data_IF_492287334197
#
_entry.id   IF_492287334197
#
_cell.length_a   1.000
_cell.length_b   1.000
_cell.length_c   1.000
_cell.angle_alpha   90.00
_cell.angle_beta   90.00
_cell.angle_gamma   90.00
#
_symmetry.space_group_name_H-M   'P 1'
#
loop_
_entity.id
_entity.type
_entity.pdbx_description
1 polymer ?
#
# COMPACT_ATOMS: atom_id res chain seq x y z
N UNK A 1 -63.14 45.17 6.11
CA UNK A 1 -61.90 45.07 6.13
C UNK A 1 -61.36 43.49 6.82
N UNK A 2 -60.87 42.76 6.02
CA UNK A 2 -61.00 41.65 6.09
C UNK A 2 -59.24 41.06 5.77
N UNK A 3 -58.35 40.75 7.11
CA UNK A 3 -57.17 40.48 7.09
C UNK A 3 -57.10 38.74 6.77
N UNK A 4 -56.44 38.86 5.46
CA UNK A 4 -56.26 37.29 5.37
C UNK A 4 -54.83 37.20 5.87
N UNK A 5 -54.64 36.22 6.60
CA UNK A 5 -53.37 35.76 7.61
C UNK A 5 -52.76 34.52 6.38
N UNK A 6 -51.58 34.90 5.48
CA UNK A 6 -51.15 34.11 4.64
C UNK A 6 -50.00 33.05 5.60
N UNK A 7 -50.47 31.61 5.91
CA UNK A 7 -49.68 31.00 6.70
C UNK A 7 -48.51 30.43 5.65
N UNK A 8 -47.07 30.76 5.77
CA UNK A 8 -46.18 30.43 5.11
C UNK A 8 -45.70 29.07 5.36
N UNK A 9 -46.57 27.71 4.76
CA UNK A 9 -45.56 26.61 5.79
C UNK A 9 -44.27 26.21 4.99
N UNK A 10 -43.49 26.42 5.59
CA UNK A 10 -41.68 26.40 5.50
C UNK A 10 -42.18 24.66 5.60
N UNK A 11 -41.62 24.13 4.93
CA UNK A 11 -41.88 22.45 4.44
C UNK A 11 -39.84 22.32 4.27
N UNK A 12 -39.46 21.77 6.18
CA UNK A 12 -38.32 21.69 6.40
C UNK A 12 -37.83 20.24 5.67
N UNK A 13 -37.46 20.14 4.54
CA UNK A 13 -36.59 19.09 3.68
C UNK A 13 -35.75 18.23 4.29
N UNK A 14 -35.74 17.80 5.26
CA UNK A 14 -34.53 17.08 5.85
C UNK A 14 -33.80 16.11 5.08
N UNK A 15 -32.80 16.61 4.76
CA UNK A 15 -31.86 15.78 3.70
C UNK A 15 -30.99 15.24 4.49
N UNK A 16 -31.93 13.65 4.54
CA UNK A 16 -30.48 12.91 5.39
C UNK A 16 -29.29 12.03 4.23
N UNK A 17 -28.17 12.79 4.34
CA UNK A 17 -26.60 12.20 3.99
C UNK A 17 -27.06 10.82 4.20
N UNK A 18 -27.33 10.05 3.50
CA UNK A 18 -26.66 8.48 3.54
C UNK A 18 -25.29 8.44 3.29
N UNK A 19 -24.31 7.57 4.16
CA UNK A 19 -22.84 7.51 4.31
C UNK A 19 -23.24 6.15 2.85
N UNK A 20 -22.68 6.68 1.82
CA UNK A 20 -22.68 5.43 0.66
C UNK A 20 -21.44 5.01 0.86
N UNK A 21 -21.39 3.30 0.66
CA UNK A 21 -20.17 2.35 0.70
C UNK A 21 -20.36 1.94 -0.60
N UNK A 22 -18.85 1.59 -0.77
CA UNK A 22 -18.59 0.53 -2.16
C UNK A 22 -18.04 -0.82 -1.42
N UNK A 23 -18.28 -1.66 -2.38
CA UNK A 23 -17.00 -2.64 -2.30
C UNK A 23 -15.84 -2.19 -3.02
N UNK A 24 -14.27 -2.25 -2.48
CA UNK A 24 -13.27 -1.88 -3.10
C UNK A 24 -12.57 -3.42 -2.94
N UNK A 25 -12.27 -4.02 -4.29
CA UNK A 25 -11.27 -5.32 -4.28
C UNK A 25 -10.56 -5.02 -4.62
N UNK A 26 -9.25 -5.43 -3.74
CA UNK A 26 -8.25 -5.12 -3.87
C UNK A 26 -6.98 -6.31 -4.12
N UNK A 27 -6.65 -6.14 -5.32
CA UNK A 27 -6.06 -7.17 -6.34
C UNK A 27 -4.35 -7.10 -5.90
N UNK A 28 -3.69 -7.98 -4.89
CA UNK A 28 -2.44 -7.42 -4.73
C UNK A 28 -1.35 -8.63 -5.88
N UNK A 29 -0.51 -8.26 -6.71
CA UNK A 29 0.71 -9.16 -7.36
C UNK A 29 1.59 -9.20 -6.64
N UNK A 30 1.85 -10.50 -6.03
CA UNK A 30 3.03 -10.78 -5.35
C UNK A 30 4.67 -11.67 -6.27
N UNK A 31 4.45 -12.09 -7.44
CA UNK A 31 5.29 -12.20 -8.46
C UNK A 31 6.78 -12.47 -8.16
N UNK A 32 7.26 -10.77 -7.93
CA UNK A 32 8.38 -10.70 -7.49
C UNK A 32 8.79 -11.29 -6.30
N UNK A 33 7.88 -11.25 -5.37
CA UNK A 33 8.26 -11.38 -3.69
C UNK A 33 7.91 -12.58 -3.38
N UNK A 34 8.98 -13.14 -2.32
CA UNK A 34 8.77 -14.58 -1.89
C UNK A 34 7.25 -14.17 -0.69
N UNK A 35 6.32 -14.96 -1.45
CA UNK A 35 5.28 -15.13 0.01
C UNK A 35 5.61 -15.38 1.33
N UNK A 36 5.44 -14.53 2.46
CA UNK A 36 5.62 -14.94 3.70
C UNK A 36 4.61 -16.05 4.15
N UNK A 37 5.38 -17.08 5.11
CA UNK A 37 4.25 -17.78 5.45
C UNK A 37 2.89 -17.52 6.75
N UNK A 38 3.48 -16.36 7.22
CA UNK A 38 2.37 -15.17 8.14
C UNK A 38 1.24 -15.32 6.80
N UNK A 39 1.27 -15.27 5.52
CA UNK A 39 0.07 -14.83 4.96
C UNK A 39 0.32 -13.31 4.30
N UNK A 40 -0.21 -12.74 3.57
CA UNK A 40 -0.45 -11.28 2.88
C UNK A 40 -1.61 -10.56 3.68
N UNK A 41 -1.13 -9.17 3.77
CA UNK A 41 -2.61 -8.52 4.54
C UNK A 41 -2.78 -6.96 4.01
N UNK A 42 -3.67 -6.72 4.11
CA UNK A 42 -4.35 -5.10 3.56
C UNK A 42 -4.45 -4.24 4.92
N UNK A 43 -3.55 -3.28 5.10
CA UNK A 43 -4.20 -2.20 6.42
C UNK A 43 -3.65 -0.70 6.43
N UNK A 44 -4.07 -0.06 7.11
CA UNK A 44 -3.54 1.59 7.18
C UNK A 44 -4.44 2.43 6.62
N UNK A 45 -4.33 3.94 7.55
CA UNK A 45 -5.45 4.56 7.40
C UNK A 45 -7.33 4.40 7.34
N UNK A 46 -7.28 4.38 6.39
CA UNK A 46 -8.78 4.31 6.76
C UNK A 46 -9.29 2.55 6.93
N UNK A 47 -8.29 1.90 6.27
CA UNK A 47 -8.77 0.55 6.06
C UNK A 47 -8.43 -0.43 7.70
N UNK A 48 -7.60 0.15 8.51
CA UNK A 48 -7.83 -0.54 9.89
C UNK A 48 -6.47 -0.96 10.29
N UNK A 49 -6.16 -1.77 11.00
CA UNK A 49 -5.22 -2.44 11.66
C UNK A 49 -4.32 -2.75 10.60
N UNK A 50 -2.93 -3.33 10.99
CA UNK A 50 -2.27 -4.08 9.91
C UNK A 50 -2.76 -5.20 9.53
N UNK A 51 -3.14 -6.17 10.19
CA UNK A 51 -3.87 -7.29 10.19
C UNK A 51 -4.97 -7.33 9.77
N UNK A 52 -6.19 -6.55 9.52
CA UNK A 52 -7.11 -6.21 9.32
C UNK A 52 -8.11 -7.25 8.56
N UNK A 53 -6.66 -7.26 7.25
CA UNK A 53 -7.61 -7.81 6.30
C UNK A 53 -6.75 -8.63 5.30
N UNK A 54 -6.58 -10.03 5.51
CA UNK A 54 -5.69 -10.96 5.08
C UNK A 54 -6.17 -11.14 3.33
N UNK A 55 -5.57 -11.30 2.48
CA UNK A 55 -5.97 -11.68 1.29
C UNK A 55 -5.27 -12.88 0.64
N UNK A 56 -6.26 -13.61 -0.02
CA UNK A 56 -6.01 -14.93 -0.15
C UNK A 56 -5.81 -15.03 -2.28
N UNK A 57 -5.12 -16.22 -2.29
CA UNK A 57 -4.73 -16.36 -3.11
C UNK A 57 -5.42 -18.27 -3.70
N UNK A 58 -6.72 -18.35 -4.02
CA UNK A 58 -7.00 -19.60 -4.22
C UNK A 58 -6.82 -20.24 -4.88
N UNK A 59 -6.71 -19.73 -6.18
CA UNK A 59 -6.13 -20.44 -7.84
C UNK A 59 -4.32 -20.30 -7.98
N UNK A 60 -3.94 -19.72 -7.38
CA UNK A 60 -2.52 -19.94 -7.11
C UNK A 60 -1.63 -19.11 -8.33
N UNK A 61 -2.11 -18.26 -8.63
CA UNK A 61 -1.97 -17.34 -9.94
C UNK A 61 -0.63 -16.24 -9.60
N UNK A 62 -0.58 -15.87 -8.12
CA UNK A 62 0.34 -15.22 -7.30
C UNK A 62 -0.25 -13.81 -6.86
N UNK A 63 -1.78 -14.13 -7.57
CA UNK A 63 -2.79 -12.24 -7.79
C UNK A 63 -3.27 -12.75 -6.12
N UNK A 64 -2.96 -12.27 -5.04
CA UNK A 64 -3.39 -12.25 -3.73
C UNK A 64 -5.16 -11.16 -3.58
N UNK A 65 -6.71 -11.42 -3.42
CA UNK A 65 -7.03 -11.04 -3.58
C UNK A 65 -7.44 -10.85 -2.05
N UNK A 66 -8.94 -9.25 -1.67
CA UNK A 66 -9.81 -8.90 -0.47
C UNK A 66 -10.89 -8.39 -1.23
N UNK A 67 -11.69 -8.09 -0.48
CA UNK A 67 -13.06 -7.51 -1.10
C UNK A 67 -13.53 -6.29 0.61
N UNK A 68 -13.33 -5.16 0.54
CA UNK A 68 -13.35 -4.65 1.37
C UNK A 68 -14.45 -3.43 1.31
N UNK A 69 -15.41 -3.41 2.55
CA UNK A 69 -16.48 -2.05 2.53
C UNK A 69 -15.75 -1.18 3.14
N UNK A 70 -15.95 -0.11 2.54
CA UNK A 70 -14.84 1.02 2.53
C UNK A 70 -16.45 2.12 2.45
N UNK A 71 -16.14 3.54 3.17
CA UNK A 71 -17.36 4.86 3.20
C UNK A 71 -16.44 5.78 1.96
N UNK A 72 -17.36 6.01 0.99
CA UNK A 72 -16.71 6.79 -0.46
C UNK A 72 -16.34 8.08 0.58
N UNK A 73 -16.43 8.53 1.08
CA UNK A 73 -16.16 9.82 1.99
C UNK A 73 -14.59 9.54 2.42
N UNK A 74 -13.92 8.13 2.85
CA UNK A 74 -12.38 7.75 2.89
C UNK A 74 -11.50 7.61 1.80
N UNK A 75 -11.92 8.24 0.64
CA UNK A 75 -11.76 8.60 -0.78
C UNK A 75 -10.36 9.32 -0.29
N UNK A 76 -9.03 9.02 -0.36
CA UNK A 76 -7.92 10.02 -0.78
C UNK A 76 -7.52 9.65 0.61
N UNK A 77 -8.01 8.68 1.93
CA UNK A 77 -7.18 8.08 2.41
C UNK A 77 -5.92 7.27 2.16
N UNK A 78 -5.51 6.50 3.57
CA UNK A 78 -4.38 6.03 2.80
C UNK A 78 -4.36 4.54 3.43
N UNK A 79 -3.75 3.34 2.84
CA UNK A 79 -3.57 2.27 2.61
C UNK A 79 -2.35 1.22 2.22
N UNK A 80 -2.49 0.23 2.89
CA UNK A 80 -0.78 -0.70 2.82
C UNK A 80 -0.81 -1.83 2.83
N UNK A 81 0.05 -2.38 1.82
CA UNK A 81 0.07 -4.31 2.02
C UNK A 81 0.85 -4.43 2.87
N UNK A 82 1.11 -5.58 3.13
CA UNK A 82 2.02 -6.21 4.15
C UNK A 82 2.51 -7.74 4.12
N UNK A 83 3.59 -7.85 3.78
CA UNK A 83 4.23 -9.74 3.00
C UNK A 83 4.24 -10.36 4.74
N UNK A 84 3.37 -10.70 5.68
CA UNK A 84 3.32 -11.29 7.03
C UNK A 84 2.50 -10.96 7.82
N UNK A 85 2.51 -11.69 8.94
CA UNK A 85 1.58 -11.04 9.75
C UNK A 85 2.20 -9.98 11.07
N UNK A 86 2.47 -9.08 11.04
CA UNK A 86 3.27 -7.93 11.79
C UNK A 86 2.60 -6.86 12.14
N UNK A 87 2.11 -7.23 13.56
CA UNK A 87 0.99 -6.07 14.23
C UNK A 87 2.02 -5.06 14.27
N UNK A 88 3.51 -4.93 14.55
CA UNK A 88 4.03 -3.59 14.46
C UNK A 88 4.80 -3.05 12.94
N UNK A 89 4.28 -3.29 11.74
CA UNK A 89 4.37 -2.83 10.29
C UNK A 89 5.40 -3.63 10.17
N UNK A 90 6.19 -4.34 10.68
CA UNK A 90 7.72 -4.04 10.24
C UNK A 90 7.73 -4.90 8.79
N UNK A 91 6.51 -5.68 8.24
CA UNK A 91 6.61 -6.56 6.79
C UNK A 91 5.88 -5.87 6.07
N UNK A 92 5.80 -4.16 6.49
CA UNK A 92 4.52 -3.55 5.24
C UNK A 92 5.71 -3.12 4.40
N UNK A 93 5.09 -3.19 2.58
CA UNK A 93 5.50 -2.87 1.75
C UNK A 93 6.70 -1.18 1.58
N UNK A 94 7.37 -1.29 1.10
CA UNK A 94 8.18 -0.14 1.33
C UNK A 94 8.23 0.56 -0.05
N UNK A 95 6.92 1.64 -0.06
CA UNK A 95 6.96 2.74 -1.30
C UNK A 95 7.79 3.87 -1.41
N UNK A 96 8.82 4.10 -0.32
CA UNK A 96 9.20 5.50 -0.24
C UNK A 96 10.11 6.27 -1.26
N UNK A 97 9.60 7.12 -2.08
CA UNK A 97 10.00 8.21 -2.91
C UNK A 97 9.41 7.68 -4.38
N UNK A 98 8.46 6.50 -4.33
CA UNK A 98 7.62 6.66 -5.16
C UNK A 98 6.72 7.17 -5.56
N UNK A 99 6.10 7.19 -6.50
CA UNK A 99 4.61 8.45 -6.74
C UNK A 99 3.57 8.17 -6.53
N UNK A 100 3.12 6.69 -6.15
CA UNK A 100 1.96 5.90 -5.28
C UNK A 100 1.96 6.58 -4.32
N UNK A 101 3.31 6.89 -3.19
CA UNK A 101 2.96 6.76 -1.82
C UNK A 101 3.22 8.57 -1.21
N UNK A 102 2.35 8.56 0.08
CA UNK A 102 2.26 9.55 0.45
C UNK A 102 3.24 9.56 1.82
N UNK A 103 4.12 10.63 1.29
CA UNK A 103 5.40 10.70 2.22
C UNK A 103 4.77 11.50 3.66
N UNK A 104 3.68 11.94 3.90
CA UNK A 104 3.23 12.10 5.00
C UNK A 104 2.55 11.58 5.74
N UNK A 105 2.37 10.37 5.23
CA UNK A 105 1.32 9.42 6.18
C UNK A 105 2.65 8.25 5.50
N UNK A 106 3.68 8.21 6.27
CA UNK A 106 4.24 6.88 6.60
C UNK A 106 5.15 6.27 5.31
N UNK A 107 4.52 6.80 4.19
CA UNK A 107 4.98 5.84 2.47
C UNK A 107 3.88 5.24 2.26
N UNK A 108 2.48 5.27 2.50
CA UNK A 108 1.76 4.57 2.40
C UNK A 108 0.65 4.92 1.20
N UNK A 109 0.13 4.17 0.67
CA UNK A 109 -0.69 4.82 -0.94
C UNK A 109 -1.64 5.37 -0.66
N UNK A 110 -2.19 5.95 -1.52
CA UNK A 110 -2.90 6.72 -1.62
C UNK A 110 -4.38 6.34 -2.28
N UNK A 111 -5.28 5.84 -1.40
CA UNK A 111 -6.91 5.43 -1.80
C UNK A 111 -7.44 6.33 -3.03
N UNK A 112 -8.23 5.62 -4.28
CA UNK A 112 -8.52 6.38 -5.06
C UNK A 112 -9.97 7.11 -4.67
N UNK A 113 -10.41 8.04 -5.56
CA UNK A 113 -11.97 8.12 -4.99
C UNK A 113 -12.45 7.30 -5.67
N UNK A 114 -13.50 6.88 -4.26
CA UNK A 114 -14.60 5.70 -4.26
C UNK A 114 -16.05 6.06 -5.14
N UNK A 115 -16.56 5.91 -6.17
CA UNK A 115 -17.77 6.41 -6.98
C UNK A 115 -18.84 5.14 -6.77
N UNK A 116 -18.31 4.19 -6.17
CA UNK A 116 -19.43 2.95 -6.67
C UNK A 116 -18.37 1.77 -6.28
N UNK A 117 -18.50 0.27 -6.77
CA UNK A 117 -17.71 -0.74 -6.56
C UNK A 117 -16.46 -0.96 -7.44
N UNK A 118 -15.76 -1.02 -6.73
CA UNK A 118 -14.20 -0.58 -8.18
C UNK A 118 -13.55 -1.66 -7.67
N UNK A 119 -12.63 -1.68 -8.53
CA UNK A 119 -10.99 -2.90 -8.42
C UNK A 119 -9.77 -2.02 -8.08
N UNK A 120 -9.19 -2.44 -7.72
CA UNK A 120 -7.91 -2.05 -7.39
C UNK A 120 -6.23 -2.79 -7.48
N UNK A 121 -5.72 -3.05 -8.45
CA UNK A 121 -4.97 -4.00 -8.95
C UNK A 121 -3.73 -3.40 -9.12
N UNK A 122 -2.20 -3.73 -8.29
CA UNK A 122 -1.20 -3.38 -7.91
C UNK A 122 0.01 -4.37 -7.91
N UNK A 123 0.99 -4.47 -7.95
CA UNK A 123 2.34 -4.89 -7.25
C UNK A 123 2.36 -4.66 -6.30
N UNK A 124 3.37 -5.46 -5.27
CA UNK A 124 3.84 -5.09 -3.85
C UNK A 124 5.23 -4.50 -4.27
N UNK A 125 4.96 -3.38 -3.36
CA UNK A 125 6.91 -2.55 -3.03
C UNK A 125 6.32 -1.96 -4.73
N UNK A 126 5.68 -1.44 -5.53
CA UNK A 126 5.65 -0.92 -6.75
C UNK A 126 4.27 -0.05 -7.04
N UNK A 127 4.54 0.74 -7.47
CA UNK A 127 3.26 2.42 -8.22
C UNK A 127 2.63 1.23 -9.79
N UNK A 128 2.02 0.23 -9.82
CA UNK A 128 1.62 -0.32 -11.04
C UNK A 128 -0.18 0.34 -10.55
N UNK A 129 -1.01 0.08 -11.89
CA UNK A 129 -2.27 0.81 -11.74
C UNK A 129 -2.92 -0.45 -12.52
N UNK A 130 -2.39 -1.87 -13.10
CA UNK A 130 -3.14 -2.18 -13.43
C UNK A 130 -2.72 -3.86 -13.11
N UNK A 131 -2.04 -3.94 -11.65
CA UNK A 131 -1.85 -5.31 -11.32
C UNK A 131 0.05 -5.76 -11.84
N UNK A 132 -0.06 -5.26 -12.99
CA UNK A 132 1.35 -5.61 -13.67
C UNK A 132 2.86 -5.37 -12.97
N UNK A 133 3.41 -6.22 -12.33
CA UNK A 133 4.76 -6.25 -11.76
C UNK A 133 6.14 -5.62 -12.83
N UNK A 134 6.74 -4.96 -12.68
CA UNK A 134 7.75 -4.82 -13.08
C UNK A 134 8.97 -5.71 -12.68
N UNK A 135 10.01 -6.20 -13.80
CA UNK A 135 10.73 -7.08 -13.31
C UNK A 135 11.69 -6.41 -12.60
N UNK A 136 12.41 -6.91 -11.49
CA UNK A 136 13.55 -6.25 -10.72
C UNK A 136 14.73 -6.45 -11.86
N UNK A 137 15.50 -4.98 -11.41
CA UNK A 137 16.08 -4.42 -12.49
C UNK A 137 17.50 -5.72 -12.40
N UNK A 138 18.51 -5.91 -13.25
CA UNK A 138 19.21 -6.79 -13.35
C UNK A 138 20.31 -7.14 -12.51
N UNK A 139 20.44 -7.72 -11.82
CA UNK A 139 21.52 -7.71 -10.71
C UNK A 139 23.06 -7.74 -10.94
N UNK A 140 23.63 -6.46 -11.05
CA UNK A 140 25.34 -5.82 -11.31
C UNK A 140 25.60 -6.25 -10.89
N UNK A 141 26.79 -7.17 -11.15
CA UNK A 141 28.21 -7.43 -10.54
C UNK A 141 29.09 -5.81 -10.37
N UNK A 142 29.14 -5.34 -9.33
CA UNK A 142 30.16 -4.71 -8.87
C UNK A 142 31.50 -5.52 -8.36
N UNK A 143 32.79 -5.05 -9.25
CA UNK A 143 34.04 -5.27 -9.08
C UNK A 143 34.76 -4.38 -7.99
N UNK A 144 34.71 -4.29 -6.86
CA UNK A 144 35.58 -3.29 -6.10
C UNK A 144 37.32 -3.84 -6.02
N UNK A 145 37.68 -2.97 -5.93
CA UNK A 145 38.99 -3.25 -6.66
C UNK A 145 40.61 -1.72 -5.57
N UNK A 146 41.07 -2.65 -4.34
CA UNK A 146 41.79 -1.82 -3.47
C UNK A 146 43.65 -1.93 -3.79
N UNK A 147 43.70 -1.05 -4.06
CA UNK A 147 45.31 -1.44 -4.95
C UNK A 147 46.10 -0.76 -3.00
N UNK A 148 46.96 -1.62 -2.48
CA UNK A 148 47.52 -2.27 -1.34
C UNK A 148 48.92 -1.07 -1.22
N UNK A 149 49.36 -1.36 -2.84
CA UNK A 149 51.09 -1.32 -3.14
C UNK A 149 51.60 0.01 -2.29
N UNK A 150 50.90 0.60 -1.88
CA UNK A 150 51.53 2.04 -0.79
C UNK A 150 51.45 1.63 0.82
N UNK A 151 50.90 0.66 1.06
CA UNK A 151 50.04 0.08 2.42
C UNK A 151 51.47 -0.24 2.98
N UNK A 152 52.14 -0.18 3.90
CA UNK A 152 53.87 -0.41 4.48
C UNK A 152 53.75 -1.36 5.81
N UNK A 153 52.43 -1.35 6.56
CA UNK A 153 52.06 -2.55 7.25
C UNK A 153 51.71 -4.07 6.98
N UNK A 154 51.56 -4.74 7.72
CA UNK A 154 51.36 -6.36 7.71
C UNK A 154 49.85 -6.24 7.47
N UNK A 155 49.02 -6.87 6.67
CA UNK A 155 47.83 -7.00 6.50
C UNK A 155 47.43 -8.39 6.12
N UNK A 156 46.09 -9.05 6.68
CA UNK A 156 45.94 -9.89 6.49
C UNK A 156 44.71 -10.39 5.52
N UNK A 157 43.53 -10.08 6.15
CA UNK A 157 42.77 -10.30 5.22
C UNK A 157 42.03 -8.71 5.18
N UNK A 158 41.61 -8.28 3.70
CA UNK A 158 40.44 -6.76 3.41
C UNK A 158 39.95 -6.92 3.31
N UNK A 159 39.04 -6.28 4.04
CA UNK A 159 37.30 -6.54 4.18
C UNK A 159 36.68 -5.26 3.52
N UNK A 160 35.66 -5.80 2.51
CA UNK A 160 34.83 -4.58 2.83
C UNK A 160 33.17 -4.53 2.66
N UNK A 161 33.18 -3.30 3.41
CA UNK A 161 31.99 -3.28 4.61
C UNK A 161 31.00 -2.03 4.08
N UNK A 162 29.82 -2.56 4.18
CA UNK A 162 28.98 -1.41 3.47
C UNK A 162 27.60 -1.47 3.72
N UNK A 163 26.30 -1.06 3.75
CA UNK A 163 24.98 -1.67 3.74
C UNK A 163 24.43 -2.84 3.02
N UNK A 164 25.05 -2.81 1.87
CA UNK A 164 24.73 -4.21 1.02
C UNK A 164 25.38 -5.34 1.43
N UNK A 165 26.23 -5.49 2.47
CA UNK A 165 26.77 -6.58 3.20
C UNK A 165 26.53 -7.20 4.74
N UNK A 166 25.30 -5.73 5.07
CA UNK A 166 25.19 -6.19 6.86
C UNK A 166 26.05 -5.72 7.74
N UNK A 167 27.22 -5.14 7.19
CA UNK A 167 28.11 -4.51 8.02
C UNK A 167 28.27 -5.30 9.28
#
# INVERSE_FOLDING_TARGET
>A
MKNVFLSVFAMLVAVTSWAQTSVVTFNLNMENETVSEGGVYLGGGVIGGPTEHELTDPDGDGVYSVDVVINNEDSGGNYIFLNGNCPDWSCKENLQGLPCSDPANWNDRILPEINGDMTISTCFGQCSEDGSCQAPPPASAVTFRVDMSEYTGTYGAVNLNGSFNGW
#
